data_IF_705710128792
#
_entry.id   IF_705710128792
#
_cell.length_a   1.000
_cell.length_b   1.000
_cell.length_c   1.000
_cell.angle_alpha   90.00
_cell.angle_beta   90.00
_cell.angle_gamma   90.00
#
_symmetry.space_group_name_H-M   'P 1'
#
loop_
_entity.id
_entity.type
_entity.pdbx_description
1 polymer ?
#
# COMPACT_ATOMS: atom_id res chain seq x y z
N UNK A 1 -7.65 11.93 15.29
CA UNK A 1 -6.50 11.72 14.68
C UNK A 1 -5.53 10.67 14.72
N UNK A 2 -4.53 10.04 14.40
CA UNK A 2 -3.52 9.04 14.07
C UNK A 2 -3.08 9.09 15.83
N UNK A 3 -2.57 9.94 16.60
CA UNK A 3 -2.01 10.11 17.89
C UNK A 3 -2.90 10.11 18.96
N UNK A 4 -4.23 10.19 18.53
CA UNK A 4 -4.83 10.69 19.83
C UNK A 4 -5.17 12.32 19.90
N UNK A 5 -5.97 13.08 20.60
CA UNK A 5 -6.74 14.37 20.29
C UNK A 5 -5.61 14.98 21.15
N UNK A 6 -4.71 14.10 22.38
CA UNK A 6 -4.30 14.73 23.23
C UNK A 6 -3.08 14.53 23.24
N UNK A 7 -2.64 14.30 22.10
CA UNK A 7 -1.09 13.91 21.55
C UNK A 7 -0.87 15.44 20.66
N UNK A 8 -1.77 16.30 20.72
CA UNK A 8 -1.73 17.65 19.65
C UNK A 8 -2.47 18.63 20.08
N UNK A 9 -1.56 19.78 20.24
CA UNK A 9 -1.75 21.09 20.36
C UNK A 9 -2.17 22.22 19.45
N UNK A 10 -2.71 23.16 19.00
CA UNK A 10 -2.70 24.24 18.31
C UNK A 10 -2.18 25.39 19.58
N UNK A 11 -0.77 25.79 19.16
CA UNK A 11 -0.20 27.07 20.00
C UNK A 11 -0.12 28.07 19.60
N UNK A 12 -0.38 28.01 18.04
CA UNK A 12 -0.78 29.71 17.73
C UNK A 12 -1.78 29.56 16.33
N UNK A 13 -2.46 30.27 16.65
CA UNK A 13 -3.69 30.65 15.17
C UNK A 13 -3.02 31.19 13.81
N UNK A 14 -2.19 32.41 13.81
CA UNK A 14 -1.51 33.23 13.06
C UNK A 14 -0.38 33.56 13.40
N UNK A 15 0.95 32.82 13.39
CA UNK A 15 0.89 31.52 11.58
C UNK A 15 0.45 30.20 12.72
N UNK A 16 -0.52 29.16 11.98
CA UNK A 16 -1.00 28.21 12.35
C UNK A 16 0.56 27.46 12.89
N UNK A 17 0.38 27.24 14.36
CA UNK A 17 1.66 26.71 14.98
C UNK A 17 0.68 25.47 15.82
N UNK A 18 1.00 24.04 14.96
CA UNK A 18 0.43 22.80 15.54
C UNK A 18 2.01 22.39 16.67
N UNK A 19 1.63 21.61 18.00
CA UNK A 19 2.90 20.59 18.38
C UNK A 19 2.02 19.51 18.79
N UNK A 20 2.94 18.37 18.25
CA UNK A 20 2.22 17.21 18.44
C UNK A 20 3.83 16.41 19.26
N UNK A 21 3.05 15.89 20.72
CA UNK A 21 3.97 15.09 21.79
C UNK A 21 3.90 13.90 21.41
N UNK A 22 5.23 13.45 21.56
CA UNK A 22 5.41 11.91 21.42
C UNK A 22 6.66 11.50 21.56
N UNK A 23 7.37 10.16 21.77
CA UNK A 23 8.42 9.66 21.35
C UNK A 23 9.29 10.37 20.18
N UNK A 24 10.02 10.55 19.72
CA UNK A 24 11.10 10.98 18.41
C UNK A 24 11.96 9.56 18.16
N UNK A 25 12.11 8.47 19.33
CA UNK A 25 12.78 7.12 18.85
C UNK A 25 12.47 6.47 18.07
N UNK A 26 12.92 6.19 17.38
CA UNK A 26 12.74 4.78 15.85
C UNK A 26 12.50 3.66 16.85
N UNK A 27 11.13 3.35 16.69
CA UNK A 27 10.80 1.99 17.35
C UNK A 27 11.44 1.04 16.35
N UNK A 28 11.73 -0.63 16.59
CA UNK A 28 12.56 -1.23 16.00
C UNK A 28 11.48 -1.49 14.60
N UNK A 29 12.12 -2.64 13.58
CA UNK A 29 11.49 -2.54 12.36
C UNK A 29 10.59 -3.49 12.50
N UNK A 30 10.41 -4.44 13.56
CA UNK A 30 9.79 -5.52 13.71
C UNK A 30 8.23 -5.01 14.90
N UNK A 31 8.34 -4.19 15.10
CA UNK A 31 7.50 -3.39 16.60
C UNK A 31 5.91 -2.64 15.87
N UNK A 32 5.06 -3.37 14.65
CA UNK A 32 4.41 -2.13 14.17
C UNK A 32 2.96 -2.16 14.65
N UNK A 33 3.17 -2.68 16.19
CA UNK A 33 1.63 -3.20 16.82
C UNK A 33 1.74 -1.59 18.24
N UNK A 34 3.04 -1.43 18.26
CA UNK A 34 3.14 -0.08 18.93
C UNK A 34 3.44 1.17 18.46
N UNK A 35 2.83 2.36 19.11
CA UNK A 35 2.99 3.43 18.64
C UNK A 35 4.39 4.22 18.09
N UNK A 36 3.94 4.27 16.72
CA UNK A 36 5.02 4.92 16.49
C UNK A 36 5.68 6.23 16.80
N UNK A 37 6.53 6.60 17.22
CA UNK A 37 7.09 7.91 17.57
C UNK A 37 6.56 8.85 16.15
N UNK A 38 6.53 10.07 16.43
CA UNK A 38 6.31 11.12 15.99
C UNK A 38 7.15 11.05 14.37
N UNK A 39 8.22 10.71 14.51
CA UNK A 39 9.31 10.60 13.41
C UNK A 39 8.47 9.41 12.55
N UNK A 40 8.12 8.42 12.70
CA UNK A 40 8.05 7.46 11.92
C UNK A 40 6.48 7.25 12.00
N UNK A 41 5.90 7.91 12.02
CA UNK A 41 3.92 7.88 12.48
C UNK A 41 3.74 8.48 10.76
N UNK A 42 3.08 7.38 10.03
CA UNK A 42 2.33 7.64 8.53
C UNK A 42 1.34 9.76 8.84
N UNK A 43 1.64 10.01 7.76
CA UNK A 43 0.91 11.01 7.47
C UNK A 43 -0.14 11.17 6.88
N UNK A 44 -0.29 9.84 6.65
CA UNK A 44 -1.93 9.30 5.95
C UNK A 44 -1.93 9.01 4.52
N UNK A 45 -3.13 9.70 3.79
CA UNK A 45 -3.06 9.66 2.44
C UNK A 45 -3.52 11.22 1.74
N UNK A 46 -2.16 11.54 1.20
CA UNK A 46 -2.21 13.06 0.77
C UNK A 46 -3.20 13.87 -0.44
N UNK A 47 -4.41 14.11 -0.17
CA UNK A 47 -5.20 14.56 -1.34
C UNK A 47 -4.73 14.51 -2.77
N UNK A 48 -3.64 15.80 -2.17
CA UNK A 48 -3.05 16.34 -3.44
C UNK A 48 -1.85 15.35 -4.32
N UNK A 49 -1.38 14.26 -3.76
CA UNK A 49 -0.65 13.19 -4.37
C UNK A 49 -1.69 12.36 -4.62
N UNK A 50 -2.74 11.65 -4.72
CA UNK A 50 -3.87 11.22 -5.23
C UNK A 50 -4.13 12.17 -6.58
N UNK A 51 -4.76 13.15 -6.31
CA UNK A 51 -5.56 14.23 -7.46
C UNK A 51 -3.76 14.02 -8.34
N UNK A 52 -2.83 14.14 -8.02
CA UNK A 52 -1.68 14.23 -9.42
C UNK A 52 -1.66 13.08 -9.95
N UNK A 53 -1.78 11.94 -9.27
CA UNK A 53 -1.60 10.39 -9.84
C UNK A 53 -2.70 10.08 -10.58
N UNK A 54 -3.79 10.76 -10.56
CA UNK A 54 -5.27 10.69 -11.28
C UNK A 54 -4.86 11.22 -12.42
N UNK A 55 -4.83 13.13 -12.30
CA UNK A 55 -4.41 13.63 -13.34
C UNK A 55 -3.60 13.15 -14.77
N UNK A 56 -2.59 12.30 -14.22
CA UNK A 56 -1.72 11.72 -14.90
C UNK A 56 -2.05 10.39 -15.32
N UNK A 57 -3.70 9.65 -15.12
CA UNK A 57 -3.74 8.38 -15.95
C UNK A 57 -4.07 7.57 -15.26
N UNK A 58 -3.57 7.49 -14.23
CA UNK A 58 -3.15 6.17 -13.30
C UNK A 58 -4.64 6.04 -12.29
N UNK A 59 -4.72 4.25 -12.33
CA UNK A 59 -5.40 3.95 -11.06
C UNK A 59 -4.76 3.85 -9.37
N UNK A 60 -5.49 4.70 -8.77
CA UNK A 60 -4.85 4.49 -7.57
C UNK A 60 -5.47 3.04 -6.50
N UNK A 61 -4.25 2.93 -6.03
CA UNK A 61 -4.53 1.92 -5.27
C UNK A 61 -3.80 2.38 -3.72
N UNK A 62 -4.24 2.59 -2.36
CA UNK A 62 -4.12 3.10 -1.38
C UNK A 62 -3.50 2.03 -0.50
N UNK A 63 -2.87 2.39 0.23
CA UNK A 63 -2.38 1.52 1.68
C UNK A 63 -1.92 2.05 2.94
N UNK A 64 -3.43 2.22 3.53
CA UNK A 64 -3.13 2.63 5.33
C UNK A 64 -2.87 1.16 5.77
N UNK A 65 -1.94 1.97 6.64
CA UNK A 65 -1.66 0.97 7.89
C UNK A 65 -2.64 0.89 9.24
N UNK A 66 -3.03 0.15 9.46
CA UNK A 66 -3.66 -0.10 10.88
C UNK A 66 -3.36 0.94 11.80
N UNK A 67 -4.36 1.33 12.59
CA UNK A 67 -4.56 2.59 14.05
C UNK A 67 -4.49 1.31 15.36
N UNK A 68 -3.21 1.98 15.82
CA UNK A 68 -3.62 1.59 17.05
C UNK A 68 -5.08 2.15 17.94
N UNK A 69 -5.73 1.08 18.82
CA UNK A 69 -7.26 1.48 19.40
C UNK A 69 -8.04 1.75 18.18
N UNK A 70 -8.06 1.02 16.90
CA UNK A 70 -8.53 1.07 15.77
C UNK A 70 -10.23 1.17 15.90
N UNK A 71 -10.95 2.05 15.60
CA UNK A 71 -12.59 2.29 15.94
C UNK A 71 -12.99 2.95 14.50
N UNK A 72 -13.92 3.10 14.49
CA UNK A 72 -14.67 3.68 13.46
C UNK A 72 -14.44 5.09 12.94
N UNK A 73 -14.84 6.00 13.88
CA UNK A 73 -14.09 7.31 13.76
C UNK A 73 -12.41 7.17 12.59
N UNK A 74 -11.89 6.42 13.41
CA UNK A 74 -10.39 6.13 12.57
C UNK A 74 -10.17 5.63 10.96
N UNK A 75 -11.04 4.74 11.04
CA UNK A 75 -11.47 4.21 9.82
C UNK A 75 -12.57 5.21 8.58
N UNK A 76 -12.81 5.81 9.24
CA UNK A 76 -14.37 7.14 8.41
C UNK A 76 -13.01 7.79 7.86
N UNK A 77 -11.76 8.27 9.18
CA UNK A 77 -10.98 9.38 8.67
C UNK A 77 -10.42 8.82 7.12
N UNK A 78 -9.89 7.83 6.71
CA UNK A 78 -9.14 6.92 5.53
C UNK A 78 -10.28 7.18 4.64
N UNK A 79 -11.69 7.40 4.45
CA UNK A 79 -12.39 7.43 3.16
C UNK A 79 -13.10 9.06 3.27
N UNK A 80 -13.16 9.59 4.39
CA UNK A 80 -13.06 11.19 4.01
C UNK A 80 -11.75 11.98 3.84
N UNK A 81 -11.22 11.53 3.69
CA UNK A 81 -9.57 11.64 2.80
C UNK A 81 -9.22 11.27 1.15
N UNK A 82 -10.41 10.74 1.11
CA UNK A 82 -10.19 10.27 -0.57
C UNK A 82 -11.23 10.91 -0.59
N UNK A 83 -12.52 11.04 -0.27
CA UNK A 83 -13.40 11.90 -0.69
C UNK A 83 -13.07 13.17 -0.95
N UNK A 84 -12.13 13.52 0.23
CA UNK A 84 -11.60 15.44 0.12
C UNK A 84 -9.95 15.00 -1.07
N UNK A 85 -10.11 14.16 -1.85
CA UNK A 85 -9.52 14.18 -3.53
C UNK A 85 -9.88 14.31 -4.27
N UNK A 86 -11.48 13.98 -4.15
CA UNK A 86 -12.43 14.20 -5.20
C UNK A 86 -12.23 13.42 -6.39
N UNK A 87 -11.62 12.00 -6.25
CA UNK A 87 -11.03 10.93 -7.22
C UNK A 87 -10.93 9.57 -7.04
N UNK A 88 -11.21 9.01 -7.97
CA UNK A 88 -11.37 7.39 -7.72
C UNK A 88 -10.53 6.85 -7.54
N UNK A 89 -10.60 6.26 -6.36
CA UNK A 89 -9.67 5.16 -5.87
C UNK A 89 -9.99 3.89 -6.18
N UNK A 90 -9.41 2.95 -6.71
CA UNK A 90 -9.59 1.94 -7.33
C UNK A 90 -9.70 1.09 -6.05
N UNK A 91 -8.68 0.70 -5.26
CA UNK A 91 -8.40 -0.54 -4.52
C UNK A 91 -7.76 0.13 -3.04
N UNK A 92 -7.70 -0.98 -2.31
CA UNK A 92 -6.80 -0.96 -1.23
C UNK A 92 -5.47 -2.55 -0.81
N UNK A 93 -4.63 -1.77 -0.29
CA UNK A 93 -3.38 -2.79 -0.20
C UNK A 93 -3.22 -2.93 1.58
N UNK A 94 -3.61 -3.90 1.85
CA UNK A 94 -2.80 -3.12 3.52
C UNK A 94 -1.72 -3.05 3.87
N UNK A 95 -1.15 -2.01 4.54
CA UNK A 95 0.23 -1.94 5.27
C UNK A 95 0.42 -2.27 6.38
N UNK A 96 1.78 -2.92 6.81
CA UNK A 96 2.16 -3.71 8.05
C UNK A 96 1.92 -4.75 8.44
N UNK A 97 1.17 -5.15 9.61
CA UNK A 97 1.40 -6.89 10.05
C UNK A 97 -0.25 -7.00 10.13
N UNK A 98 -1.22 -6.04 10.00
CA UNK A 98 -2.55 -5.88 10.05
C UNK A 98 -2.93 -5.31 9.71
N UNK A 99 -4.16 -5.53 8.68
CA UNK A 99 -5.26 -5.06 8.60
C UNK A 99 -5.88 -4.09 8.91
N UNK A 100 -6.67 -2.51 8.02
CA UNK A 100 -7.39 -1.88 8.89
C UNK A 100 -8.39 -2.53 10.16
N UNK A 101 -8.66 -2.06 10.67
CA UNK A 101 -10.35 -3.33 11.76
C UNK A 101 -9.79 -3.79 12.23
N UNK A 102 -8.33 -4.49 12.32
CA UNK A 102 -8.39 -5.63 12.83
C UNK A 102 -8.03 -5.28 14.23
N UNK A 103 -8.26 -6.20 15.35
CA UNK A 103 -8.75 -6.96 15.74
C UNK A 103 -10.77 -6.81 15.52
N UNK A 104 -10.71 -5.86 16.03
CA UNK A 104 -12.15 -5.81 16.13
C UNK A 104 -13.69 -4.83 15.26
N UNK A 105 -12.86 -4.30 14.25
CA UNK A 105 -13.71 -3.70 13.28
C UNK A 105 -13.25 -4.27 11.53
N UNK A 106 -13.00 -5.29 11.75
CA UNK A 106 -12.71 -6.11 10.23
C UNK A 106 -14.20 -5.64 9.60
N UNK A 107 -15.34 -5.91 10.04
CA UNK A 107 -16.73 -6.19 9.30
C UNK A 107 -16.88 -4.91 8.90
N UNK A 108 -16.95 -3.80 9.95
CA UNK A 108 -17.12 -2.05 9.12
C UNK A 108 -16.10 -1.55 8.18
N UNK A 109 -14.41 -2.31 8.25
CA UNK A 109 -13.43 -1.81 7.42
C UNK A 109 -14.05 -2.39 5.81
N UNK A 110 -15.20 -3.93 6.30
CA UNK A 110 -15.24 -4.67 4.83
C UNK A 110 -16.24 -3.93 4.10
N UNK A 111 -17.28 -3.36 4.69
CA UNK A 111 -18.66 -2.45 4.40
C UNK A 111 -18.07 -1.53 4.02
N UNK A 112 -17.00 -0.47 4.53
CA UNK A 112 -16.53 0.66 3.95
C UNK A 112 -16.29 0.09 2.68
N UNK A 113 -14.76 -1.00 2.48
CA UNK A 113 -14.88 -1.16 1.23
C UNK A 113 -15.63 -1.65 0.01
N UNK A 114 -16.90 -2.08 0.22
CA UNK A 114 -17.61 -2.52 -0.54
C UNK A 114 -18.46 -1.46 -0.99
N UNK A 115 -18.79 -0.60 -0.18
CA UNK A 115 -19.69 0.88 0.05
C UNK A 115 -19.28 1.60 -1.25
N UNK A 116 -17.55 1.87 -1.09
CA UNK A 116 -16.39 2.74 -1.99
C UNK A 116 -16.27 1.88 -2.85
N UNK A 117 -16.75 0.98 -3.49
CA UNK A 117 -16.16 0.00 -4.69
C UNK A 117 -15.11 -0.33 -4.50
N UNK A 118 -14.38 -0.66 -3.59
CA UNK A 118 -12.94 -0.77 -3.57
C UNK A 118 -12.69 -2.26 -3.57
N UNK A 119 -11.34 -2.43 -4.65
CA UNK A 119 -11.06 -4.30 -4.86
C UNK A 119 -10.18 -4.19 -3.37
N UNK A 120 -9.73 -5.22 -2.85
CA UNK A 120 -8.90 -6.01 -2.02
C UNK A 120 -7.41 -6.17 -2.75
N UNK A 121 -6.14 -5.99 -2.42
CA UNK A 121 -5.26 -6.83 -2.51
C UNK A 121 -4.56 -6.91 -1.52
N UNK A 122 -4.88 -8.31 -1.93
CA UNK A 122 -3.83 -9.23 -0.92
C UNK A 122 -2.22 -9.50 -1.20
N UNK A 123 -1.53 -9.37 -0.04
CA UNK A 123 0.04 -9.55 -0.82
C UNK A 123 0.48 -10.71 -0.50
N UNK A 124 1.44 -11.28 -1.61
CA UNK A 124 1.91 -12.80 -1.53
C UNK A 124 3.19 -12.65 -0.67
N UNK A 125 3.43 -13.79 0.44
CA UNK A 125 4.92 -14.03 0.45
C UNK A 125 5.53 -14.47 -0.60
N UNK A 126 6.71 -13.64 -0.42
CA UNK A 126 7.76 -13.43 -1.47
C UNK A 126 8.64 -15.29 -2.07
N UNK A 127 8.88 -15.56 -0.48
CA UNK A 127 9.46 -17.36 -0.64
C UNK A 127 7.89 -17.80 0.17
N UNK A 128 7.08 -17.90 0.42
CA UNK A 128 6.60 -19.19 0.51
C UNK A 128 5.20 -18.68 -0.37
N UNK A 129 4.41 -19.78 -0.91
CA UNK A 129 3.32 -19.90 -1.83
C UNK A 129 1.86 -19.78 -1.49
N UNK A 130 1.87 -18.54 0.26
CA UNK A 130 0.76 -18.16 1.27
C UNK A 130 0.92 -16.73 0.44
N UNK A 131 0.22 -16.03 1.54
CA UNK A 131 -0.13 -14.69 1.60
C UNK A 131 0.81 -13.98 2.54
N UNK A 132 0.96 -12.48 2.90
CA UNK A 132 1.97 -12.35 3.73
C UNK A 132 1.22 -12.46 4.96
N UNK A 133 2.13 -12.55 6.23
CA UNK A 133 1.25 -12.67 7.58
C UNK A 133 0.91 -11.14 7.59
N UNK A 134 -0.35 -10.67 7.72
CA UNK A 134 -1.09 -9.92 7.75
C UNK A 134 -2.39 -10.47 8.88
N UNK A 135 -2.35 -10.22 9.89
CA UNK A 135 -3.58 -10.39 10.62
C UNK A 135 -4.46 -9.55 10.14
N UNK A 136 -6.32 -11.02 10.29
CA UNK A 136 -7.19 -9.62 9.60
C UNK A 136 -7.28 -9.88 8.46
N UNK A 137 -6.13 -10.07 7.38
CA UNK A 137 -6.56 -10.07 5.98
C UNK A 137 -7.09 -11.29 5.21
N UNK A 138 -7.46 -12.63 5.76
CA UNK A 138 -8.40 -13.20 5.07
C UNK A 138 -9.67 -13.32 5.43
N UNK A 139 -10.07 -12.87 6.55
CA UNK A 139 -11.14 -12.38 7.72
C UNK A 139 -11.95 -10.99 6.69
N UNK A 140 -10.98 -9.90 6.15
CA UNK A 140 -11.20 -8.93 5.34
C UNK A 140 -11.65 -9.06 3.48
N UNK A 141 -11.33 -10.21 3.62
CA UNK A 141 -11.21 -11.11 2.18
C UNK A 141 -12.37 -11.32 1.89
N UNK A 142 -12.62 -12.34 2.96
CA UNK A 142 -14.15 -12.81 3.19
C UNK A 142 -15.20 -11.67 3.19
N UNK A 143 -15.35 -10.69 4.03
CA UNK A 143 -16.07 -9.45 4.50
C UNK A 143 -16.13 -8.76 3.16
N UNK A 144 -15.24 -8.79 2.12
CA UNK A 144 -15.67 -8.04 1.04
C UNK A 144 -15.73 -8.95 -0.58
N UNK A 145 -16.50 -10.39 -0.10
CA UNK A 145 -16.86 -11.08 -1.12
C UNK A 145 -15.78 -11.92 -1.49
N UNK A 146 -14.40 -11.82 -1.54
CA UNK A 146 -13.57 -11.89 -2.38
C UNK A 146 -13.14 -10.94 -3.62
N UNK A 147 -13.85 -9.98 -4.11
CA UNK A 147 -13.64 -9.11 -4.79
C UNK A 147 -12.23 -8.24 -4.11
N UNK A 148 -11.11 -9.34 -4.59
CA UNK A 148 -9.59 -9.45 -4.36
C UNK A 148 -8.90 -9.64 -5.31
N UNK A 149 -7.42 -9.21 -5.21
CA UNK A 149 -6.52 -9.48 -6.40
C UNK A 149 -5.43 -10.56 -5.81
N UNK A 150 -4.31 -10.50 -6.11
CA UNK A 150 -3.13 -10.78 -5.51
C UNK A 150 -2.22 -10.33 -6.26
N UNK A 151 -1.33 -9.47 -5.17
CA UNK A 151 -0.11 -9.25 -5.03
C UNK A 151 1.07 -9.61 -5.28
N UNK A 152 1.95 -9.88 -5.79
CA UNK A 152 3.95 -10.01 -5.32
C UNK A 152 4.66 -8.64 -5.83
N UNK A 153 5.52 -9.04 -4.79
CA UNK A 153 6.99 -7.92 -4.09
C UNK A 153 8.08 -8.63 -4.05
N UNK A 154 9.00 -8.49 -4.61
CA UNK A 154 10.36 -8.85 -4.60
C UNK A 154 10.75 -8.44 -3.57
N UNK A 155 11.32 -8.77 -2.55
CA UNK A 155 11.80 -8.56 -0.87
C UNK A 155 12.88 -7.83 -1.57
N UNK A 156 12.92 -6.29 -0.61
CA UNK A 156 13.99 -5.10 -0.68
C UNK A 156 15.53 -5.92 -0.32
N UNK A 157 15.84 -7.29 0.44
CA UNK A 157 17.03 -7.58 0.37
C UNK A 157 17.33 -8.55 -0.37
N UNK A 158 16.38 -8.83 -0.93
CA UNK A 158 16.33 -9.90 -2.45
C UNK A 158 17.06 -9.00 -3.75
N UNK A 159 15.53 -7.91 -4.00
CA UNK A 159 16.04 -6.88 -5.36
C UNK A 159 17.67 -6.62 -5.32
N UNK A 160 18.11 -6.11 -4.14
CA UNK A 160 19.52 -5.77 -4.21
C UNK A 160 20.59 -6.74 -4.46
N UNK A 161 20.11 -8.14 -4.37
CA UNK A 161 21.32 -9.36 -5.03
C UNK A 161 20.77 -9.42 -6.08
N UNK A 162 19.96 -8.93 -6.97
CA UNK A 162 19.18 -9.91 -8.49
C UNK A 162 19.76 -8.47 -9.37
N UNK A 163 20.25 -9.07 -10.72
CA UNK A 163 20.31 -8.12 -11.50
C UNK A 163 18.42 -7.69 -12.13
N UNK A 164 18.43 -6.22 -13.24
CA UNK A 164 17.65 -6.24 -13.53
C UNK A 164 16.94 -7.10 -14.23
N UNK A 165 17.33 -7.97 -15.43
CA UNK A 165 16.56 -9.19 -16.02
C UNK A 165 16.32 -10.51 -15.16
N UNK A 166 16.93 -10.59 -13.31
CA UNK A 166 16.28 -11.38 -12.86
C UNK A 166 15.42 -11.00 -12.50
N UNK A 167 14.77 -9.93 -12.18
CA UNK A 167 13.79 -9.31 -11.52
C UNK A 167 12.97 -9.60 -12.50
N UNK A 168 13.28 -8.96 -13.85
CA UNK A 168 11.91 -8.83 -15.13
C UNK A 168 12.05 -10.34 -15.53
N UNK A 169 12.58 -11.63 -15.07
CA UNK A 169 11.90 -13.09 -15.13
C UNK A 169 11.07 -13.31 -14.27
N UNK A 170 11.15 -12.81 -13.05
CA UNK A 170 10.15 -12.94 -11.75
C UNK A 170 8.73 -12.72 -12.13
N UNK A 171 8.51 -11.46 -12.52
CA UNK A 171 7.53 -10.64 -12.67
C UNK A 171 6.39 -11.26 -13.24
N UNK A 172 7.37 -12.19 -14.53
CA UNK A 172 6.69 -12.71 -15.95
C UNK A 172 5.93 -13.95 -15.43
N UNK A 173 6.60 -14.53 -15.04
CA UNK A 173 6.63 -16.13 -14.34
C UNK A 173 5.72 -15.99 -12.86
N UNK A 174 5.62 -15.00 -12.16
CA UNK A 174 4.36 -15.24 -11.08
C UNK A 174 2.87 -14.25 -11.41
N UNK A 175 3.26 -14.08 -12.80
CA UNK A 175 1.82 -13.62 -13.48
C UNK A 175 1.05 -14.93 -13.94
N UNK A 176 2.08 -15.34 -14.54
CA UNK A 176 1.46 -16.99 -15.22
C UNK A 176 1.21 -18.15 -13.92
N UNK A 177 1.94 -18.44 -13.23
CA UNK A 177 2.25 -19.54 -12.49
C UNK A 177 1.32 -19.07 -11.12
N UNK A 178 1.26 -18.18 -10.73
CA UNK A 178 0.39 -17.93 -9.38
C UNK A 178 -0.84 -17.01 -9.54
N UNK A 179 -1.34 -16.60 -10.66
CA UNK A 179 -2.76 -15.90 -10.73
C UNK A 179 -2.35 -14.75 -9.86
N UNK A 180 -1.12 -14.06 -9.95
CA UNK A 180 -0.88 -12.67 -10.01
C UNK A 180 -1.76 -11.59 -11.02
N UNK A 181 -2.18 -10.22 -10.13
CA UNK A 181 -2.64 -9.66 -10.74
C UNK A 181 -2.32 -8.00 -10.51
N UNK A 182 -1.61 -7.91 -9.29
CA UNK A 182 -0.69 -6.77 -9.08
C UNK A 182 0.45 -7.00 -8.59
N UNK A 183 1.57 -6.44 -9.79
CA UNK A 183 2.60 -6.82 -10.03
C UNK A 183 3.60 -5.20 -8.64
N UNK A 184 3.62 -5.14 -7.29
CA UNK A 184 4.04 -4.51 -6.67
C UNK A 184 5.52 -4.09 -6.82
N UNK A 185 5.60 -3.08 -8.05
CA UNK A 185 7.01 -2.74 -7.97
C UNK A 185 7.88 -2.21 -7.26
N UNK A 186 8.87 -2.39 -6.91
CA UNK A 186 9.82 -1.77 -6.21
C UNK A 186 11.27 -0.52 -6.94
N UNK A 187 11.62 0.28 -6.59
CA UNK A 187 12.37 1.09 -7.85
C UNK A 187 13.80 0.59 -6.82
N UNK A 188 15.45 0.66 -7.61
CA UNK A 188 15.88 0.14 -7.79
C UNK A 188 16.74 1.36 -7.30
N UNK A 189 17.40 1.40 -6.20
CA UNK A 189 18.23 2.94 -5.04
C UNK A 189 19.45 2.67 -5.49
N UNK A 190 20.28 1.95 -5.96
CA UNK A 190 21.66 1.61 -6.73
C UNK A 190 21.34 1.71 -8.12
N UNK A 191 22.51 2.92 -8.63
CA UNK A 191 22.73 2.84 -9.82
C UNK A 191 23.66 1.54 -11.03
N UNK A 192 22.46 1.04 -11.86
CA UNK A 192 22.79 -0.19 -12.25
C UNK A 192 23.63 0.11 -13.31
N UNK A 193 24.72 -0.53 -14.10
CA UNK A 193 26.05 -0.62 -15.25
C UNK A 193 26.31 1.14 -15.44
N UNK A 194 26.18 2.21 -14.72
CA UNK A 194 26.36 3.54 -14.56
C UNK A 194 25.41 4.40 -15.06
N UNK A 195 24.44 3.80 -15.65
CA UNK A 195 23.38 4.59 -15.70
C UNK A 195 22.32 5.18 -14.32
N UNK A 196 21.95 6.57 -14.96
CA UNK A 196 21.23 7.08 -13.98
C UNK A 196 19.74 6.24 -12.99
N UNK A 197 19.65 6.26 -11.77
CA UNK A 197 19.04 5.99 -11.29
C UNK A 197 17.45 5.87 -12.13
N UNK A 198 16.89 7.14 -12.38
CA UNK A 198 15.55 7.71 -13.03
C UNK A 198 15.37 6.90 -14.17
N UNK A 199 16.62 6.76 -14.88
CA UNK A 199 16.88 6.29 -16.02
C UNK A 199 15.82 4.58 -16.30
N UNK A 200 17.06 3.90 -15.42
CA UNK A 200 17.17 2.61 -15.26
C UNK A 200 15.90 2.29 -14.58
N UNK A 201 15.17 3.25 -13.74
CA UNK A 201 13.43 2.22 -13.10
C UNK A 201 12.62 2.63 -14.17
N UNK A 202 12.34 3.84 -15.37
CA UNK A 202 11.86 4.25 -16.04
C UNK A 202 11.95 3.01 -17.07
N UNK A 203 12.49 2.47 -17.52
CA UNK A 203 13.01 1.38 -18.11
C UNK A 203 12.65 -0.08 -17.76
N UNK A 204 13.11 -0.36 -16.09
CA UNK A 204 12.50 -0.87 -16.05
C UNK A 204 10.85 -1.37 -15.74
N UNK A 205 10.25 -0.69 -15.64
CA UNK A 205 8.86 -0.21 -15.51
C UNK A 205 8.07 -0.73 -16.75
N UNK A 206 8.79 0.00 -18.21
CA UNK A 206 8.58 -0.54 -19.35
C UNK A 206 9.06 -2.00 -19.90
N UNK A 207 9.73 -2.55 -19.22
CA UNK A 207 9.93 -3.54 -19.83
C UNK A 207 9.56 -4.75 -18.79
N UNK A 208 9.37 -4.24 -18.01
CA UNK A 208 8.01 -5.31 -17.22
C UNK A 208 7.00 -5.24 -17.96
N UNK A 209 6.38 -3.94 -18.18
CA UNK A 209 4.99 -3.94 -18.69
C UNK A 209 4.88 -4.75 -20.32
N UNK A 210 6.12 -4.33 -21.01
CA UNK A 210 6.02 -5.00 -22.22
C UNK A 210 6.44 -6.52 -22.34
N UNK A 211 7.18 -7.15 -21.26
CA UNK A 211 7.20 -8.51 -20.68
C UNK A 211 5.66 -9.54 -20.67
N UNK A 212 5.00 -8.68 -19.83
CA UNK A 212 3.84 -8.99 -19.37
C UNK A 212 2.89 -8.82 -20.49
N UNK A 213 2.55 -8.11 -21.55
CA UNK A 213 2.05 -7.59 -22.69
C UNK A 213 2.05 -8.97 -23.81
N UNK A 214 3.62 -9.02 -23.86
CA UNK A 214 4.37 -10.15 -24.88
C UNK A 214 3.71 -11.26 -24.54
N UNK A 215 3.28 -11.60 -22.82
CA UNK A 215 2.18 -13.20 -22.69
C UNK A 215 0.84 -13.29 -22.62
N UNK A 216 0.36 -12.20 -23.67
CA UNK A 216 -0.73 -12.20 -23.79
C UNK A 216 -2.12 -11.51 -22.64
N UNK A 217 -1.16 -10.64 -21.89
CA UNK A 217 -1.74 -9.68 -20.71
C UNK A 217 -2.20 -8.53 -20.93
N UNK A 218 -3.41 -8.08 -20.21
CA UNK A 218 -3.55 -6.35 -20.31
C UNK A 218 -3.30 -5.62 -19.47
N UNK A 219 -2.22 -4.36 -19.36
CA UNK A 219 -1.93 -3.34 -18.36
C UNK A 219 -3.62 -2.54 -18.64
N UNK A 220 -3.76 -2.75 -17.03
CA UNK A 220 -5.31 -2.04 -16.44
C UNK A 220 -5.36 -2.17 -15.41
N UNK A 221 -7.19 -2.10 -14.72
CA UNK A 221 -7.77 -2.21 -13.40
C UNK A 221 -7.33 -3.95 -13.54
N UNK A 222 -7.05 -4.51 -12.19
CA UNK A 222 -6.51 -5.89 -11.93
C UNK A 222 -7.93 -6.56 -11.78
N UNK A 223 -7.75 -7.80 -12.39
CA UNK A 223 -9.15 -8.83 -12.38
C UNK A 223 -9.06 -9.54 -10.87
N UNK A 224 -10.37 -9.36 -10.58
CA UNK A 224 -10.57 -10.40 -8.90
C UNK A 224 -9.99 -11.83 -9.61
N UNK A 225 -10.40 -12.83 -8.21
CA UNK A 225 -10.41 -14.34 -7.99
C UNK A 225 -11.67 -14.95 -9.26
#
# INVERSE_FOLDING_TARGET
MRYGAERVAVISENPEIVRISGSIEPVPPDKYDEPLGVLQAPLGLPAQDMRKVADLGFNIIVRPQNYVDVNEEKIDSIFKRIDEAGVKVHAMMPCGREAVGFPNKLGYMSDKLNDAHMQLIMLEHYTQLRFANIKGLVELAEGVSYNASRSYVIDPLEQKKISVDTALRRWALTDEERNIRVNYIRPFYMPVNGRPLMETNLQYVADIKKSVEERGYTIGKAGVF
#
